data_IF_201136395329
#
_entry.id   IF_201136395329
#
_cell.length_a   1.000
_cell.length_b   1.000
_cell.length_c   1.000
_cell.angle_alpha   90.00
_cell.angle_beta   90.00
_cell.angle_gamma   90.00
#
_symmetry.space_group_name_H-M   'P 1'
#
loop_
_entity.id
_entity.type
_entity.pdbx_description
1 polymer ?
#
# COMPACT_ATOMS: atom_id res chain seq x y z
N UNK A 1 -6.82 -10.95 -17.25
CA UNK A 1 -5.85 -11.34 -16.23
C UNK A 1 -5.20 -10.12 -15.36
N UNK A 2 -4.47 -8.91 -16.63
CA UNK A 2 -3.85 -7.99 -15.92
C UNK A 2 -4.67 -7.01 -14.66
N UNK A 3 -5.47 -6.57 -15.27
CA UNK A 3 -6.58 -5.73 -14.37
C UNK A 3 -6.99 -6.19 -12.98
N UNK A 4 -7.25 -7.22 -13.40
CA UNK A 4 -7.54 -8.10 -11.57
C UNK A 4 -6.88 -8.29 -10.85
N UNK A 5 -5.74 -8.04 -10.92
CA UNK A 5 -4.40 -8.27 -10.23
C UNK A 5 -4.25 -6.82 -9.69
N UNK A 6 -4.05 -5.91 -10.31
CA UNK A 6 -4.29 -4.65 -9.79
C UNK A 6 -5.34 -4.39 -8.76
N UNK A 7 -6.76 -4.57 -9.07
CA UNK A 7 -7.52 -4.18 -8.06
C UNK A 7 -7.40 -5.09 -6.99
N UNK A 8 -7.53 -6.67 -7.26
CA UNK A 8 -6.76 -7.41 -5.74
C UNK A 8 -6.13 -6.54 -5.01
N UNK A 9 -4.77 -6.15 -5.46
CA UNK A 9 -3.96 -5.57 -4.65
C UNK A 9 -4.18 -4.16 -4.16
N UNK A 10 -5.28 -3.23 -4.77
CA UNK A 10 -5.90 -2.36 -4.42
C UNK A 10 -6.25 -2.46 -2.97
N UNK A 11 -7.11 -3.19 -3.19
CA UNK A 11 -8.28 -4.11 -2.24
C UNK A 11 -7.57 -4.02 -0.78
N UNK A 12 -6.52 -5.54 -0.90
CA UNK A 12 -5.65 -5.63 -0.09
C UNK A 12 -5.03 -4.63 0.59
N UNK A 13 -4.26 -3.58 -0.23
CA UNK A 13 -3.64 -2.68 0.87
C UNK A 13 -4.54 -1.48 1.11
N UNK A 14 -6.07 -1.42 0.66
CA UNK A 14 -7.00 -0.52 1.57
C UNK A 14 -6.73 -1.67 2.69
N UNK A 15 -7.69 -2.72 3.06
CA UNK A 15 -7.55 -3.31 4.13
C UNK A 15 -6.63 -3.21 4.79
N UNK A 16 -5.28 -3.67 4.77
CA UNK A 16 -4.02 -3.15 5.72
C UNK A 16 -4.16 -1.67 5.86
N UNK A 17 -5.15 -0.69 5.17
CA UNK A 17 -4.47 1.14 5.98
C UNK A 17 -5.36 0.49 6.65
N UNK A 18 -6.73 0.15 6.47
CA UNK A 18 -7.47 0.36 7.70
C UNK A 18 -7.40 -0.23 8.81
N UNK A 19 -6.85 -1.36 8.73
CA UNK A 19 -6.32 -2.32 9.81
C UNK A 19 -5.34 -1.50 10.80
N UNK A 20 -4.03 -0.99 9.81
CA UNK A 20 -3.04 -0.09 10.44
C UNK A 20 -3.59 0.84 11.47
N UNK A 21 -4.55 1.77 10.71
CA UNK A 21 -5.28 3.32 11.46
C UNK A 21 -6.08 2.57 13.01
N UNK A 22 -7.00 1.68 12.53
CA UNK A 22 -7.62 1.06 13.05
C UNK A 22 -7.27 0.95 15.06
N UNK A 23 -6.24 -0.30 14.53
CA UNK A 23 -4.94 -0.24 15.58
C UNK A 23 -3.95 0.63 16.19
N UNK A 24 -3.71 1.75 15.53
CA UNK A 24 -2.93 2.90 15.79
C UNK A 24 -3.25 4.30 16.14
N UNK A 25 -5.10 4.67 16.10
CA UNK A 25 -5.43 5.40 16.21
C UNK A 25 -5.51 6.34 17.53
N UNK A 26 -4.78 5.42 18.93
CA UNK A 26 -4.36 5.77 20.00
C UNK A 26 -2.85 6.58 19.60
N UNK A 27 -1.98 6.62 19.01
CA UNK A 27 -0.79 7.19 18.93
C UNK A 27 -0.49 8.09 17.57
N UNK A 28 -1.01 9.14 17.47
CA UNK A 28 -0.97 9.81 16.45
C UNK A 28 0.20 10.09 15.71
N UNK A 29 1.56 9.57 16.07
CA UNK A 29 2.69 9.67 15.56
C UNK A 29 3.10 8.22 14.76
N UNK A 30 2.25 7.44 14.84
CA UNK A 30 2.46 6.04 14.40
C UNK A 30 1.90 6.00 13.21
N UNK A 31 0.56 6.66 12.59
CA UNK A 31 0.06 7.07 11.26
C UNK A 31 1.05 7.70 10.36
N UNK A 32 1.77 8.56 10.39
CA UNK A 32 2.59 9.37 9.61
C UNK A 32 3.83 8.55 9.15
N UNK A 33 4.25 7.05 9.76
CA UNK A 33 5.19 6.47 9.72
C UNK A 33 4.58 5.29 8.90
N UNK A 34 3.07 4.75 8.91
CA UNK A 34 2.35 3.89 8.33
C UNK A 34 2.23 4.37 6.84
N UNK A 35 1.74 5.63 6.55
CA UNK A 35 1.60 6.28 5.32
C UNK A 35 2.74 6.28 4.57
N UNK A 36 3.68 6.64 4.94
CA UNK A 36 5.27 6.93 4.60
C UNK A 36 5.33 5.04 4.33
N UNK A 37 5.47 4.29 4.75
CA UNK A 37 6.06 3.31 4.58
C UNK A 37 4.99 2.44 3.12
N UNK A 38 3.57 2.32 3.28
CA UNK A 38 2.58 2.23 2.20
C UNK A 38 2.71 3.05 0.63
N UNK A 39 3.77 4.29 0.85
CA UNK A 39 3.61 5.05 -0.21
C UNK A 39 4.63 4.47 -0.86
N UNK A 40 6.07 4.28 -0.03
CA UNK A 40 7.18 3.38 -0.36
C UNK A 40 7.56 2.38 -1.08
N UNK A 41 6.04 1.42 -0.65
CA UNK A 41 6.11 0.13 -1.13
C UNK A 41 4.82 0.68 -2.67
N UNK A 42 4.15 1.30 -2.78
CA UNK A 42 3.41 1.42 -3.53
C UNK A 42 4.52 1.73 -5.05
N UNK A 43 5.28 2.72 -4.48
CA UNK A 43 6.50 3.54 -5.64
C UNK A 43 6.96 1.83 -6.04
N UNK A 44 8.06 1.49 -5.08
CA UNK A 44 8.61 0.41 -5.79
C UNK A 44 7.32 -0.72 -6.67
N UNK A 45 6.38 -0.92 -6.12
CA UNK A 45 5.34 -1.69 -6.86
C UNK A 45 5.34 -1.34 -8.33
N UNK A 46 5.42 -0.03 -8.51
CA UNK A 46 5.21 0.18 -9.79
C UNK A 46 6.51 0.41 -10.49
N UNK A 47 7.64 0.91 -10.06
CA UNK A 47 9.25 0.83 -10.66
C UNK A 47 9.31 -0.98 -11.00
N UNK A 48 9.06 -1.63 -10.34
CA UNK A 48 8.72 -3.06 -10.41
C UNK A 48 8.04 -3.82 -11.67
N UNK A 49 6.56 -3.07 -11.82
CA UNK A 49 5.70 -3.58 -13.38
C UNK A 49 6.54 -2.45 -14.43
N UNK A 50 7.27 -1.77 -13.95
CA UNK A 50 8.08 -1.01 -15.11
C UNK A 50 9.30 -1.40 -15.79
N UNK A 51 9.67 -2.27 -15.37
CA UNK A 51 11.23 -2.85 -15.02
C UNK A 51 10.84 -4.38 -15.62
N UNK A 52 9.30 -4.72 -15.29
CA UNK A 52 9.18 -6.12 -16.22
C UNK A 52 8.33 -6.01 -17.48
N UNK A 53 8.19 -5.13 -18.19
CA UNK A 53 7.87 -4.44 -19.31
C UNK A 53 8.98 -4.11 -20.42
N UNK A 54 10.22 -3.52 -19.97
CA UNK A 54 11.42 -3.96 -21.26
C UNK A 54 11.71 -5.07 -21.12
#
# INVERSE_FOLDING_TARGET
MRNWKLVYQLVVMMIVITIGIVNYSSSIGNCAWFTACIDILSILQTLTKKQTRT
#
